data_IF_751709322535
#
_entry.id   IF_751709322535
#
_cell.length_a   1.000
_cell.length_b   1.000
_cell.length_c   1.000
_cell.angle_alpha   90.00
_cell.angle_beta   90.00
_cell.angle_gamma   90.00
#
_symmetry.space_group_name_H-M   'P 1'
#
loop_
_entity.id
_entity.type
_entity.pdbx_description
1 polymer ?
#
# COMPACT_ATOMS: atom_id res chain seq x y z
N UNK A 1 -22.63 -14.49 11.79
CA UNK A 1 -21.07 -14.57 11.64
C UNK A 1 -21.24 -14.10 10.18
N UNK A 2 -21.81 -15.24 9.22
CA UNK A 2 -21.60 -15.23 7.90
C UNK A 2 -22.10 -13.61 7.49
N UNK A 3 -22.49 -13.05 7.71
CA UNK A 3 -23.69 -11.67 7.44
C UNK A 3 -22.90 -10.21 7.74
N UNK A 4 -22.16 -10.17 8.94
CA UNK A 4 -21.50 -9.50 9.62
C UNK A 4 -20.32 -9.09 8.57
N UNK A 5 -19.76 -10.59 8.10
CA UNK A 5 -18.19 -10.58 7.21
C UNK A 5 -18.66 -10.00 5.79
N UNK A 6 -20.04 -10.27 5.67
CA UNK A 6 -20.58 -9.87 4.15
C UNK A 6 -20.26 -8.37 4.18
N UNK A 7 -21.03 -7.97 4.84
CA UNK A 7 -21.51 -6.48 5.60
C UNK A 7 -19.71 -5.60 5.28
N UNK A 8 -18.87 -6.38 6.33
CA UNK A 8 -17.28 -5.38 6.27
C UNK A 8 -16.69 -5.11 4.90
N UNK A 9 -17.01 -6.70 4.13
CA UNK A 9 -16.43 -6.59 2.70
C UNK A 9 -16.83 -5.53 1.91
N UNK A 10 -18.27 -5.62 2.12
CA UNK A 10 -18.79 -4.18 1.12
C UNK A 10 -18.25 -2.88 1.58
N UNK A 11 -17.84 -2.72 3.51
CA UNK A 11 -17.42 -1.58 3.76
C UNK A 11 -15.67 -1.61 3.24
N UNK A 12 -15.07 -2.66 3.22
CA UNK A 12 -13.50 -2.01 2.80
C UNK A 12 -13.47 -2.51 1.28
N UNK A 13 -14.01 -2.87 0.05
CA UNK A 13 -14.14 -2.78 -1.06
C UNK A 13 -13.93 -1.37 -1.74
N UNK A 14 -12.74 -1.12 -2.42
CA UNK A 14 -12.49 0.01 -2.78
C UNK A 14 -12.68 -0.59 -4.48
N UNK A 15 -13.57 0.47 -5.32
CA UNK A 15 -13.07 0.02 -6.68
C UNK A 15 -11.81 0.09 -7.09
N UNK A 16 -11.30 -1.23 -7.50
CA UNK A 16 -10.19 -1.42 -8.25
C UNK A 16 -9.75 -0.29 -9.57
N UNK A 17 -9.02 0.32 -9.53
CA UNK A 17 -8.72 1.38 -10.93
C UNK A 17 -7.43 1.28 -11.11
N UNK A 18 -6.82 0.55 -12.24
CA UNK A 18 -5.48 -0.02 -12.38
C UNK A 18 -5.06 1.33 -12.85
N UNK A 19 -5.39 3.09 -13.40
CA UNK A 19 -4.96 3.46 -13.11
C UNK A 19 -4.35 4.47 -12.05
N UNK A 20 -4.52 3.70 -10.82
CA UNK A 20 -3.83 4.77 -9.99
C UNK A 20 -2.97 3.60 -9.41
N UNK A 21 -2.77 2.26 -9.78
CA UNK A 21 -1.56 2.19 -9.60
C UNK A 21 -0.05 2.41 -10.25
N UNK A 22 1.09 2.99 -9.56
CA UNK A 22 2.12 3.63 -10.23
C UNK A 22 3.33 2.82 -10.22
N UNK A 23 3.94 2.16 -11.41
CA UNK A 23 5.30 1.51 -11.34
C UNK A 23 6.34 1.78 -10.44
N UNK A 24 6.44 2.35 -9.25
CA UNK A 24 7.75 2.80 -8.72
C UNK A 24 8.91 1.99 -8.61
N UNK A 25 9.30 0.52 -9.30
CA UNK A 25 10.11 0.17 -9.71
C UNK A 25 10.97 0.65 -11.10
N UNK A 26 10.08 0.72 -12.34
CA UNK A 26 10.90 1.23 -13.92
C UNK A 26 11.03 2.47 -13.02
N UNK A 27 9.96 3.73 -12.41
CA UNK A 27 10.78 4.93 -12.12
C UNK A 27 11.96 5.04 -10.95
N UNK A 28 12.35 3.99 -10.27
CA UNK A 28 13.41 4.33 -9.50
C UNK A 28 14.54 3.46 -10.57
N UNK A 29 14.29 3.02 -11.26
CA UNK A 29 15.33 2.38 -12.43
C UNK A 29 15.74 3.49 -13.40
N UNK A 30 15.29 4.14 -13.93
CA UNK A 30 15.03 5.19 -14.95
C UNK A 30 15.85 6.35 -13.97
N UNK A 31 15.66 6.80 -13.10
CA UNK A 31 16.91 7.24 -11.69
C UNK A 31 17.57 7.58 -12.24
N UNK A 32 17.90 5.97 -12.06
CA UNK A 32 19.15 5.78 -11.55
C UNK A 32 19.81 5.63 -12.89
N UNK A 33 19.78 5.30 -14.11
CA UNK A 33 20.24 4.95 -15.15
C UNK A 33 20.26 6.29 -15.66
N UNK A 34 19.41 7.52 -15.40
CA UNK A 34 19.52 9.02 -15.56
C UNK A 34 21.06 9.70 -14.85
N UNK A 35 20.99 9.06 -14.07
CA UNK A 35 21.69 9.87 -12.51
C UNK A 35 23.06 9.21 -12.90
N UNK A 36 23.38 8.15 -13.52
CA UNK A 36 24.83 7.23 -14.22
C UNK A 36 25.37 7.81 -15.00
N UNK A 37 24.05 8.26 -16.42
CA UNK A 37 24.04 9.29 -17.58
C UNK A 37 25.05 10.79 -17.24
N UNK A 38 24.37 11.27 -16.32
CA UNK A 38 25.28 12.66 -15.78
C UNK A 38 25.83 12.47 -15.12
N UNK A 39 26.61 11.12 -14.87
CA UNK A 39 28.05 11.12 -14.02
C UNK A 39 27.53 11.47 -12.56
N UNK A 40 26.69 11.58 -12.01
CA UNK A 40 26.33 11.54 -10.73
C UNK A 40 25.96 10.69 -9.79
N UNK A 41 26.39 10.08 -8.75
CA UNK A 41 26.64 9.56 -7.57
C UNK A 41 25.05 8.91 -7.67
N UNK A 42 25.00 7.64 -7.84
CA UNK A 42 23.58 6.94 -7.75
C UNK A 42 22.79 7.21 -6.75
N UNK A 43 21.34 8.14 -6.17
CA UNK A 43 20.84 7.81 -5.39
C UNK A 43 20.35 6.96 -4.19
N UNK A 44 21.04 7.66 -3.15
CA UNK A 44 20.30 6.60 -2.06
C UNK A 44 18.68 6.03 -2.02
N UNK A 45 18.74 4.68 -2.29
CA UNK A 45 17.39 4.11 -2.32
C UNK A 45 16.83 3.90 -0.80
N UNK A 46 16.10 4.80 0.00
CA UNK A 46 15.10 4.61 1.17
C UNK A 46 14.39 3.44 1.01
N UNK A 47 15.00 2.63 2.12
CA UNK A 47 14.09 1.35 2.22
C UNK A 47 12.05 1.96 2.80
N UNK A 48 11.02 1.57 1.95
CA UNK A 48 10.02 1.75 2.31
C UNK A 48 9.62 1.35 3.50
N UNK A 49 8.88 1.89 4.32
CA UNK A 49 8.56 1.43 5.93
C UNK A 49 7.95 0.16 5.41
N UNK A 50 8.50 -0.53 6.79
CA UNK A 50 7.81 -1.62 6.66
C UNK A 50 6.01 -1.45 7.53
N UNK A 51 4.57 -1.77 6.68
CA UNK A 51 3.88 -0.98 7.28
C UNK A 51 3.66 -1.49 8.64
N UNK A 52 3.36 -1.36 9.64
CA UNK A 52 2.75 -2.29 10.92
C UNK A 52 1.89 -3.10 10.39
N UNK A 53 2.50 -4.87 10.60
CA UNK A 53 1.42 -5.75 10.76
C UNK A 53 0.87 -5.39 11.72
N UNK A 54 -0.47 -4.90 11.15
CA UNK A 54 -2.38 -4.66 12.00
C UNK A 54 -2.28 -6.11 12.12
N UNK A 55 -2.43 -6.32 13.06
CA UNK A 55 -3.01 -7.42 13.64
C UNK A 55 -5.01 -7.46 13.22
N UNK A 56 -4.91 -7.93 11.85
CA UNK A 56 -6.19 -7.64 11.37
C UNK A 56 -7.26 -8.60 12.39
N UNK A 57 -7.35 -9.05 13.42
CA UNK A 57 -8.31 -9.22 14.41
C UNK A 57 -8.69 -8.07 15.45
N UNK A 58 -7.58 -7.12 15.54
CA UNK A 58 -7.85 -6.05 16.65
C UNK A 58 -8.62 -5.39 15.80
N UNK A 59 -7.71 -5.01 14.92
CA UNK A 59 -8.08 -3.58 13.63
C UNK A 59 -10.21 -3.86 13.39
N UNK A 60 -10.08 -5.18 13.03
CA UNK A 60 -11.35 -5.85 13.10
C UNK A 60 -12.34 -5.86 14.20
N UNK A 61 -12.00 -5.90 15.27
CA UNK A 61 -12.94 -5.57 16.67
C UNK A 61 -13.12 -4.80 16.99
N UNK A 62 -12.47 -3.17 16.56
CA UNK A 62 -12.29 -1.93 16.82
C UNK A 62 -13.06 -1.42 15.52
N UNK A 63 -13.67 -1.76 14.28
CA UNK A 63 -14.35 -1.46 13.60
C UNK A 63 -15.98 -2.29 14.16
N UNK A 64 -15.87 -3.06 14.28
CA UNK A 64 -17.39 -3.59 15.42
C UNK A 64 -17.17 -2.71 16.45
N UNK A 65 -16.93 -2.48 17.33
CA UNK A 65 -17.70 -1.38 18.38
C UNK A 65 -17.80 -0.27 17.97
N UNK A 66 -17.17 0.55 16.80
CA UNK A 66 -17.03 1.71 16.47
C UNK A 66 -18.87 1.47 15.81
N UNK A 67 -19.07 0.55 15.40
CA UNK A 67 -20.56 0.65 14.41
C UNK A 67 -21.87 -0.03 15.66
N UNK A 68 -21.48 0.18 17.18
CA UNK A 68 -22.79 -0.07 18.02
C UNK A 68 -22.94 0.71 19.03
#
# INVERSE_FOLDING_TARGET
ERELAGKLVEKLTEKFDISKIVDTYQQKVNELITARAMGKEAPTLEKPPTPPTEDFVKALEATVEAVA
#
